data_IF_013520560617
#
_entry.id   IF_013520560617
#
_cell.length_a   1.000
_cell.length_b   1.000
_cell.length_c   1.000
_cell.angle_alpha   90.00
_cell.angle_beta   90.00
_cell.angle_gamma   90.00
#
_symmetry.space_group_name_H-M   'P 1'
#
loop_
_entity.id
_entity.type
_entity.pdbx_description
1 polymer ?
#
# COMPACT_ATOMS: atom_id res chain seq x y z
N UNK A 1 -2.54 -20.10 12.26
CA UNK A 1 -1.86 -19.26 11.70
C UNK A 1 -0.59 -19.01 10.78
N UNK A 2 -0.36 -19.90 9.95
CA UNK A 2 1.59 -20.02 10.35
C UNK A 2 1.30 -19.01 8.95
N UNK A 3 2.45 -18.27 8.93
CA UNK A 3 3.21 -17.02 7.68
C UNK A 3 2.09 -15.46 7.87
N UNK A 4 1.46 -15.32 8.87
CA UNK A 4 1.17 -14.23 8.94
C UNK A 4 1.99 -13.17 9.14
N UNK A 5 2.41 -11.98 8.46
CA UNK A 5 3.54 -11.02 9.68
C UNK A 5 2.41 -9.68 9.34
N UNK A 6 1.86 -9.36 10.65
CA UNK A 6 1.48 -8.29 10.90
C UNK A 6 2.44 -6.91 11.23
N UNK A 7 3.61 -7.27 11.73
CA UNK A 7 4.03 -5.93 11.60
C UNK A 7 4.56 -5.07 9.73
N UNK A 8 4.07 -3.90 9.59
CA UNK A 8 4.57 -3.07 8.64
C UNK A 8 5.96 -2.87 8.41
N UNK A 9 6.71 -2.84 9.42
CA UNK A 9 8.15 -2.30 9.51
C UNK A 9 9.04 -3.99 9.53
N UNK A 10 9.09 -4.32 10.23
CA UNK A 10 9.30 -6.14 9.87
C UNK A 10 9.02 -6.27 8.40
N UNK A 11 7.67 -6.17 7.58
CA UNK A 11 8.14 -6.54 6.73
C UNK A 11 8.63 -5.40 5.54
N UNK A 12 8.71 -4.05 5.58
CA UNK A 12 9.47 -3.41 5.12
C UNK A 12 11.12 -3.82 5.18
N UNK A 13 11.41 -3.85 6.13
CA UNK A 13 13.16 -4.00 6.53
C UNK A 13 13.13 -5.14 5.90
N UNK A 14 12.70 -6.28 5.60
CA UNK A 14 12.84 -7.31 4.80
C UNK A 14 13.08 -7.19 3.04
N UNK A 15 11.64 -6.42 2.68
CA UNK A 15 11.80 -6.19 1.68
C UNK A 15 12.93 -4.98 1.10
N UNK A 16 13.36 -3.81 2.13
CA UNK A 16 14.51 -3.27 1.62
C UNK A 16 15.78 -3.80 1.09
N UNK A 17 15.93 -5.33 1.50
CA UNK A 17 17.25 -5.77 1.07
C UNK A 17 17.21 -6.51 -0.25
N UNK A 18 16.41 -6.36 -1.08
CA UNK A 18 16.07 -6.51 -2.24
C UNK A 18 16.08 -5.16 -3.24
N UNK A 19 17.48 -4.93 -3.79
CA UNK A 19 17.15 -3.45 -4.26
C UNK A 19 16.48 -2.93 -5.41
N UNK A 20 15.78 -4.18 -6.37
CA UNK A 20 14.77 -3.50 -6.97
C UNK A 20 13.33 -3.35 -6.33
N UNK A 21 12.91 -3.71 -4.84
CA UNK A 21 11.52 -3.54 -4.53
C UNK A 21 12.44 -2.41 -3.46
N UNK A 22 13.43 -2.01 -3.17
CA UNK A 22 13.57 -1.24 -2.17
C UNK A 22 13.42 0.12 -3.37
N UNK A 23 13.53 0.45 -4.56
CA UNK A 23 13.61 1.58 -5.28
C UNK A 23 11.96 2.02 -5.17
N UNK A 24 11.07 1.25 -5.24
CA UNK A 24 9.77 1.32 -5.53
C UNK A 24 9.16 1.57 -3.57
N UNK A 25 9.79 1.44 -2.70
CA UNK A 25 9.40 1.52 -1.28
C UNK A 25 9.51 3.07 -0.97
N UNK A 26 8.86 4.14 -0.75
CA UNK A 26 8.85 5.59 -0.03
C UNK A 26 9.61 5.08 1.01
N UNK A 27 10.53 6.68 1.26
CA UNK A 27 11.00 6.52 2.61
C UNK A 27 9.93 6.01 3.79
N UNK A 28 10.61 5.45 4.78
CA UNK A 28 9.62 5.31 5.71
C UNK A 28 10.65 4.62 6.89
N UNK A 29 10.28 5.45 8.11
CA UNK A 29 10.70 5.54 9.47
C UNK A 29 9.60 4.97 10.25
N UNK A 30 10.65 4.77 11.72
CA UNK A 30 9.52 4.58 12.81
C UNK A 30 9.26 6.29 13.44
N UNK A 31 7.69 6.59 13.64
CA UNK A 31 7.46 7.46 14.35
C UNK A 31 7.97 8.53 15.30
N UNK A 32 8.94 9.23 15.84
CA UNK A 32 9.97 10.20 16.53
C UNK A 32 9.26 11.37 16.40
N UNK A 33 9.56 12.36 17.42
CA UNK A 33 9.38 13.87 16.99
C UNK A 33 10.17 14.47 16.23
N UNK A 34 11.60 14.10 16.25
CA UNK A 34 12.23 14.46 15.32
C UNK A 34 12.35 13.66 14.09
N UNK A 35 11.85 12.35 13.81
CA UNK A 35 11.66 11.81 12.45
C UNK A 35 10.62 12.50 11.89
N UNK A 36 9.77 12.40 12.52
CA UNK A 36 8.22 13.31 11.65
C UNK A 36 8.44 14.36 11.05
N UNK A 37 9.15 15.06 12.16
CA UNK A 37 10.25 16.69 11.84
C UNK A 37 11.14 16.41 10.15
N UNK A 38 11.59 16.18 10.55
CA UNK A 38 12.89 15.96 9.20
C UNK A 38 12.11 15.33 8.01
N UNK A 39 10.97 14.82 7.87
CA UNK A 39 10.63 13.56 6.74
C UNK A 39 9.68 15.06 6.59
N UNK A 40 8.78 15.42 7.09
CA UNK A 40 8.18 16.87 6.92
C UNK A 40 8.78 18.05 6.16
N UNK A 41 9.66 18.41 6.86
CA UNK A 41 10.25 19.66 6.34
C UNK A 41 11.18 19.09 4.86
N UNK A 42 11.69 17.67 4.97
CA UNK A 42 12.38 17.11 3.30
C UNK A 42 10.78 16.86 2.42
N UNK A 43 9.92 16.37 2.51
CA UNK A 43 8.87 16.07 1.56
C UNK A 43 7.64 17.22 1.49
N UNK A 44 7.49 17.91 2.39
CA UNK A 44 6.31 19.04 2.49
C UNK A 44 5.05 17.79 2.78
N UNK A 45 4.93 16.56 2.95
CA UNK A 45 3.75 15.73 2.75
C UNK A 45 4.23 14.47 3.12
N UNK A 46 3.53 13.77 4.38
CA UNK A 46 3.66 12.42 4.79
C UNK A 46 2.32 11.47 5.65
N UNK A 47 2.97 10.76 5.20
CA UNK A 47 1.43 9.28 5.77
C UNK A 47 1.98 9.16 7.51
N UNK A 48 1.30 9.04 8.24
CA UNK A 48 1.59 8.24 9.67
C UNK A 48 0.58 7.32 9.94
N UNK A 49 0.97 6.30 10.03
CA UNK A 49 0.54 4.96 9.75
C UNK A 49 0.48 3.89 11.09
N UNK A 50 -0.28 3.29 11.60
CA UNK A 50 0.25 2.46 12.55
C UNK A 50 0.81 1.03 12.70
N UNK A 51 2.16 0.80 13.08
CA UNK A 51 3.06 -0.30 12.49
C UNK A 51 2.17 -1.43 12.72
N UNK A 52 1.22 -1.75 13.46
CA UNK A 52 0.19 -3.07 13.19
C UNK A 52 -0.92 -2.32 13.13
N UNK A 53 -1.71 -2.78 11.90
CA UNK A 53 -3.16 -2.32 11.66
C UNK A 53 -3.37 -2.50 10.77
N UNK A 54 -5.01 -2.47 9.89
CA UNK A 54 -5.52 -3.19 9.12
C UNK A 54 -6.64 -2.44 8.46
N UNK A 55 -7.10 -2.61 7.17
CA UNK A 55 -8.20 -1.45 6.67
C UNK A 55 -7.83 -0.05 6.45
N UNK A 56 -6.58 0.84 6.80
CA UNK A 56 -6.35 1.84 6.58
C UNK A 56 -6.75 2.58 7.87
N UNK A 57 -7.27 1.88 8.91
CA UNK A 57 -7.49 2.30 10.27
C UNK A 57 -6.36 3.41 10.41
N UNK A 58 -6.30 4.50 11.18
CA UNK A 58 -5.36 5.08 11.79
C UNK A 58 -4.30 5.58 11.14
N UNK A 59 -4.78 5.53 9.91
CA UNK A 59 -4.09 6.65 9.26
C UNK A 59 -4.41 8.00 8.90
N UNK A 60 -3.19 8.71 8.98
CA UNK A 60 -3.41 10.40 8.58
C UNK A 60 -2.47 10.60 8.06
N UNK A 61 -2.89 11.68 6.92
CA UNK A 61 -2.18 12.50 6.16
C UNK A 61 -1.42 13.74 6.60
N UNK A 62 -0.29 13.70 6.46
CA UNK A 62 0.08 15.24 7.55
C UNK A 62 1.32 16.16 6.40
N UNK A 63 0.56 17.23 6.59
CA UNK A 63 0.91 18.15 5.40
C UNK A 63 2.02 19.42 6.49
N UNK A 64 3.02 20.04 6.08
CA UNK A 64 3.38 20.64 6.22
C UNK A 64 2.85 22.30 4.92
N UNK A 65 2.39 23.01 5.85
CA UNK A 65 1.96 24.48 5.07
C UNK A 65 2.72 25.66 5.31
N UNK A 66 4.08 26.02 4.54
CA UNK A 66 4.65 27.10 5.23
C UNK A 66 5.34 27.12 6.62
N UNK A 67 4.87 27.31 7.87
CA UNK A 67 4.76 27.54 9.29
C UNK A 67 3.93 26.81 9.74
N UNK A 68 2.59 26.45 9.08
CA UNK A 68 1.86 25.81 9.54
C UNK A 68 1.89 24.47 9.79
N UNK A 69 1.03 23.16 10.34
CA UNK A 69 1.18 22.28 9.96
C UNK A 69 -0.33 21.39 10.16
N UNK A 70 -0.84 20.58 8.81
CA UNK A 70 -2.18 20.06 9.13
C UNK A 70 -1.71 18.78 9.07
N UNK A 71 -3.13 17.90 9.51
CA UNK A 71 -3.45 16.34 9.44
C UNK A 71 -4.51 16.36 9.23
N UNK A 72 -4.89 15.11 8.39
CA UNK A 72 -6.70 14.74 8.12
C UNK A 72 -6.37 13.24 8.77
N UNK A 73 -7.07 13.21 9.57
CA UNK A 73 -7.41 11.76 9.89
C UNK A 73 -9.32 11.29 9.60
N UNK A 74 -9.27 10.51 8.64
CA UNK A 74 -10.43 10.17 7.99
C UNK A 74 -10.74 11.26 7.21
N UNK A 75 -12.29 12.44 7.92
CA UNK A 75 -12.66 13.36 7.34
C UNK A 75 -12.41 14.73 8.15
N UNK A 76 -11.72 14.59 9.45
CA UNK A 76 -11.34 15.03 10.36
C UNK A 76 -10.16 16.13 9.66
N UNK A 77 -10.33 17.09 9.51
CA UNK A 77 -9.17 18.23 9.22
C UNK A 77 -8.52 19.05 10.79
N UNK A 78 -7.44 19.15 10.92
CA UNK A 78 -6.68 19.69 11.67
C UNK A 78 -5.95 20.84 11.58
N UNK A 79 -5.57 21.90 12.17
CA UNK A 79 -4.67 22.57 12.11
C UNK A 79 -3.56 23.27 13.25
N UNK A 80 -2.48 23.55 12.47
CA UNK A 80 -1.76 23.65 14.06
C UNK A 80 -1.04 25.13 13.65
N UNK A 81 -0.24 26.18 14.54
CA UNK A 81 0.50 27.06 13.69
C UNK A 81 2.00 26.90 13.79
N UNK A 82 2.43 26.35 15.04
CA UNK A 82 3.83 25.32 15.67
C UNK A 82 4.03 23.61 15.21
N UNK A 83 5.06 23.04 15.17
CA UNK A 83 5.05 22.32 15.34
C UNK A 83 5.28 21.35 16.62
N UNK A 84 5.54 21.79 17.64
CA UNK A 84 4.89 21.05 18.95
C UNK A 84 3.55 20.84 19.27
N UNK A 85 2.50 21.61 19.17
CA UNK A 85 0.94 21.57 19.49
C UNK A 85 0.64 20.53 18.18
N UNK A 86 0.84 20.61 16.79
CA UNK A 86 0.85 19.19 16.47
C UNK A 86 0.89 18.56 16.23
N UNK A 87 2.66 18.01 16.87
CA UNK A 87 3.19 16.79 17.01
C UNK A 87 2.36 16.19 18.63
N UNK A 88 2.19 17.08 19.73
CA UNK A 88 1.16 16.74 20.65
C UNK A 88 -0.70 16.49 20.66
N UNK A 89 -0.83 17.20 19.67
CA UNK A 89 -2.64 16.92 19.12
C UNK A 89 -2.05 14.98 18.14
N UNK A 90 -1.20 15.12 17.28
CA UNK A 90 -1.34 14.00 16.38
C UNK A 90 -1.11 12.58 17.63
N UNK A 91 -0.62 13.09 18.70
CA UNK A 91 0.19 11.71 19.80
C UNK A 91 -0.64 11.28 20.29
N UNK A 92 -1.66 12.29 20.40
CA UNK A 92 -3.56 11.38 20.86
C UNK A 92 -3.96 10.79 20.78
N UNK A 93 -4.24 11.07 18.84
CA UNK A 93 -4.59 10.13 17.99
C UNK A 93 -4.06 8.81 17.43
N UNK A 94 -2.95 8.78 17.84
CA UNK A 94 -2.21 7.42 17.79
C UNK A 94 -2.29 6.44 18.99
N UNK A 95 -3.05 6.87 20.10
CA UNK A 95 -3.19 6.36 21.18
C UNK A 95 -1.98 5.72 21.72
N UNK A 96 -0.81 6.08 21.94
CA UNK A 96 0.74 5.61 22.64
C UNK A 96 0.86 4.63 21.58
N UNK A 97 0.06 4.20 19.95
CA UNK A 97 0.98 2.63 19.26
C UNK A 97 1.75 3.13 18.81
N UNK A 98 2.83 2.34 18.27
CA UNK A 98 4.00 2.31 17.53
C UNK A 98 3.54 2.70 15.99
N UNK A 99 4.29 3.76 15.41
CA UNK A 99 3.20 4.72 14.34
C UNK A 99 4.80 4.47 13.24
N UNK A 100 4.68 4.68 12.05
CA UNK A 100 5.34 4.91 11.27
C UNK A 100 5.26 6.07 10.32
N UNK A 101 6.51 6.92 9.83
CA UNK A 101 6.11 8.50 8.82
C UNK A 101 6.49 7.36 7.65
N UNK A 102 5.62 7.29 6.64
CA UNK A 102 5.89 7.60 5.06
C UNK A 102 5.90 8.51 4.54
N UNK A 103 7.30 8.93 3.38
CA UNK A 103 6.97 9.94 2.24
C UNK A 103 5.63 9.87 1.64
N UNK A 104 5.31 11.11 1.42
CA UNK A 104 4.16 11.30 0.92
C UNK A 104 3.86 11.41 -0.71
N UNK A 105 3.11 10.49 -1.49
CA UNK A 105 3.44 10.69 -2.67
C UNK A 105 2.33 11.28 -3.82
N UNK A 106 2.65 12.29 -4.32
CA UNK A 106 1.30 12.34 -5.40
C UNK A 106 0.81 11.88 -6.35
N UNK A 107 -0.14 11.25 -5.94
CA UNK A 107 -0.54 9.80 -6.93
C UNK A 107 -1.15 10.24 -8.30
N UNK A 108 -1.23 9.35 -9.33
CA UNK A 108 -2.28 9.76 -10.37
C UNK A 108 -3.73 9.57 -10.23
N UNK A 109 -4.55 10.26 -10.64
CA UNK A 109 -5.92 10.28 -10.48
C UNK A 109 -6.65 9.69 -12.13
N UNK A 110 -7.65 9.10 -11.55
CA UNK A 110 -8.46 8.65 -12.41
C UNK A 110 -9.56 9.35 -12.32
N UNK A 111 -10.49 10.17 -13.04
CA UNK A 111 -11.31 11.19 -13.15
C UNK A 111 -11.69 12.12 -11.61
N UNK A 112 -10.49 12.40 -11.42
CA UNK A 112 -9.98 13.33 -10.33
C UNK A 112 -9.94 12.50 -8.93
N UNK A 113 -9.86 11.23 -9.13
CA UNK A 113 -10.22 10.57 -7.82
C UNK A 113 -8.43 10.10 -7.87
N UNK A 114 -8.01 9.52 -6.51
CA UNK A 114 -6.80 8.61 -6.28
C UNK A 114 -6.81 7.30 -6.70
N UNK A 115 -6.12 6.58 -7.26
CA UNK A 115 -6.17 4.90 -7.30
C UNK A 115 -4.90 4.13 -7.04
N UNK A 116 -5.19 3.28 -6.45
CA UNK A 116 -4.08 2.31 -7.12
C UNK A 116 -4.35 1.00 -7.02
N UNK A 117 -3.41 0.47 -7.87
CA UNK A 117 -3.54 -1.34 -8.07
C UNK A 117 -3.15 -1.70 -7.14
N UNK A 118 -4.14 -3.22 -6.54
CA UNK A 118 -3.99 -4.34 -5.79
C UNK A 118 -3.17 -5.49 -6.66
N UNK A 119 -2.14 -5.78 -6.72
CA UNK A 119 -1.53 -6.95 -7.08
C UNK A 119 -1.64 -7.99 -6.33
N UNK A 120 -2.37 -8.88 -6.91
CA UNK A 120 -2.28 -10.55 -5.82
C UNK A 120 -0.70 -11.60 -6.77
N UNK A 121 0.19 -12.01 -5.75
CA UNK A 121 0.87 -12.81 -5.53
C UNK A 121 1.11 -14.12 -4.88
N UNK A 122 0.85 -15.23 -5.39
CA UNK A 122 0.88 -16.73 -4.98
C UNK A 122 1.70 -17.30 -5.21
N UNK A 123 2.23 -18.23 -4.19
CA UNK A 123 3.15 -19.27 -4.23
C UNK A 123 1.90 -20.75 -4.74
N UNK A 124 2.62 -21.33 -5.73
CA UNK A 124 1.82 -22.37 -6.95
C UNK A 124 1.72 -23.54 -6.45
N UNK A 125 0.71 -24.09 -5.92
CA UNK A 125 0.80 -26.02 -5.21
C UNK A 125 2.16 -26.44 -6.50
N UNK A 126 2.51 -25.87 -7.57
CA UNK A 126 4.17 -26.53 -8.33
C UNK A 126 5.10 -26.03 -7.94
N UNK A 127 5.11 -25.29 -6.42
CA UNK A 127 6.04 -25.25 -6.36
C UNK A 127 6.92 -23.53 -7.02
N UNK A 128 6.18 -22.89 -7.55
CA UNK A 128 6.76 -21.43 -8.24
C UNK A 128 5.36 -20.43 -7.90
N UNK A 129 6.48 -19.10 -7.43
CA UNK A 129 5.38 -17.79 -7.59
C UNK A 129 5.00 -17.27 -8.90
N UNK A 130 3.85 -17.09 -8.47
CA UNK A 130 2.82 -16.69 -9.50
C UNK A 130 2.17 -14.94 -9.62
N UNK A 131 2.27 -13.87 -10.16
CA UNK A 131 0.74 -13.13 -9.66
C UNK A 131 -0.18 -13.61 -10.64
N UNK A 132 -1.51 -13.63 -9.52
CA UNK A 132 -2.72 -14.98 -10.05
C UNK A 132 -3.89 -13.19 -10.43
N UNK A 133 -3.55 -12.07 -10.27
CA UNK A 133 -4.09 -10.71 -10.41
C UNK A 133 -4.08 -9.50 -10.19
N UNK A 134 -4.91 -8.54 -10.94
CA UNK A 134 -4.10 -7.11 -10.80
C UNK A 134 -5.49 -6.31 -11.27
N UNK A 135 -5.71 -5.64 -10.23
CA UNK A 135 -7.18 -4.52 -9.64
C UNK A 135 -6.98 -3.47 -9.08
N UNK A 136 -7.42 -2.48 -10.60
CA UNK A 136 -7.59 -1.11 -9.71
C UNK A 136 -8.60 -1.07 -8.57
N UNK A 137 -8.09 -0.18 -7.88
CA UNK A 137 -9.04 0.28 -6.45
C UNK A 137 -9.18 2.14 -6.84
N UNK A 138 -9.86 2.98 -7.42
CA UNK A 138 -10.23 4.29 -6.66
C UNK A 138 -10.94 4.33 -5.48
N UNK A 139 -10.41 5.29 -5.17
CA UNK A 139 -10.45 6.23 -4.07
C UNK A 139 -11.65 6.97 -3.97
N UNK A 140 -12.78 7.15 -2.87
CA UNK A 140 -14.03 8.11 -2.52
C UNK A 140 -12.68 9.40 -2.75
N UNK A 141 -13.80 10.29 -2.98
CA UNK A 141 -12.92 11.74 -3.35
C UNK A 141 -12.93 12.64 -2.04
N UNK A 142 -13.27 12.10 -1.09
CA UNK A 142 -13.29 13.02 0.54
C UNK A 142 -11.86 11.97 0.94
N UNK A 143 -11.60 10.52 0.60
CA UNK A 143 -10.91 9.80 1.39
C UNK A 143 -9.31 9.80 1.26
N UNK A 144 -8.38 9.97 2.49
CA UNK A 144 -6.92 10.14 1.87
C UNK A 144 -6.14 8.52 2.07
N UNK A 145 -7.51 7.78 2.08
CA UNK A 145 -7.00 5.83 1.71
C UNK A 145 -7.70 5.58 0.63
N UNK A 146 -7.21 4.69 -0.24
CA UNK A 146 -8.13 3.89 -1.46
C UNK A 146 -8.46 2.63 -0.85
N UNK A 147 -8.25 2.47 0.33
CA UNK A 147 -9.10 0.89 1.04
C UNK A 147 -10.40 0.69 0.26
N UNK A 148 -10.55 -0.44 -1.01
CA UNK A 148 -11.88 -1.01 -1.19
C UNK A 148 -12.78 -1.54 -0.11
N UNK A 149 -12.43 -1.77 1.01
CA UNK A 149 -13.60 -1.84 1.96
C UNK A 149 -14.06 -1.10 2.53
N UNK A 150 -13.76 0.51 1.84
CA UNK A 150 -14.03 1.67 2.49
C UNK A 150 -15.33 2.54 1.59
N UNK A 151 -15.90 1.77 0.60
CA UNK A 151 -16.42 2.57 -0.69
C UNK A 151 -15.67 2.90 -1.84
N UNK A 152 -14.26 1.59 -2.05
CA UNK A 152 -13.60 2.19 -3.24
C UNK A 152 -14.19 1.17 -4.14
N UNK A 153 -14.38 2.04 -5.81
CA UNK A 153 -14.60 1.16 -6.77
C UNK A 153 -13.56 0.37 -7.32
N UNK A 154 -13.95 -1.04 -7.57
CA UNK A 154 -12.98 -1.63 -8.47
C UNK A 154 -13.09 -1.16 -9.85
N UNK A 155 -11.67 -1.41 -10.60
CA UNK A 155 -11.72 -1.02 -11.79
C UNK A 155 -10.64 -2.01 -12.74
N UNK A 156 -10.97 -2.64 -13.69
CA UNK A 156 -9.71 -3.07 -14.53
C UNK A 156 -8.77 -2.06 -14.09
N UNK A 157 -7.44 -2.81 -14.28
CA UNK A 157 -6.27 -1.91 -14.56
C UNK A 157 -5.59 -1.22 -15.14
N UNK A 158 -5.95 -1.70 -16.64
CA UNK A 158 -5.37 -1.22 -17.60
C UNK A 158 -6.39 -0.42 -17.92
N UNK A 159 -7.61 0.15 -17.43
CA UNK A 159 -8.54 1.32 -17.65
C UNK A 159 -8.18 2.30 -16.60
N UNK A 160 -7.24 2.04 -15.53
CA UNK A 160 -6.95 3.12 -14.49
C UNK A 160 -5.75 3.58 -15.16
N UNK A 161 -4.52 2.43 -16.06
CA UNK A 161 -3.56 3.27 -16.55
C UNK A 161 -3.54 3.52 -18.52
N UNK A 162 -4.85 3.21 -18.76
CA UNK A 162 -5.12 3.80 -20.50
C UNK A 162 -4.64 5.49 -20.43
N UNK A 163 -5.47 6.05 -19.57
CA UNK A 163 -5.16 7.41 -19.66
C UNK A 163 -3.49 8.35 -19.42
N UNK A 164 -3.12 7.36 -18.86
CA UNK A 164 -1.91 8.10 -18.08
C UNK A 164 -0.37 6.79 -18.99
N UNK A 165 -0.75 6.27 -19.25
CA UNK A 165 0.29 4.97 -19.97
C UNK A 165 -0.06 4.62 -21.86
N UNK A 166 0.78 5.13 -22.45
CA UNK A 166 0.82 4.74 -23.93
C UNK A 166 0.89 3.37 -23.92
N UNK A 167 1.93 2.40 -22.93
CA UNK A 167 2.10 1.05 -22.78
C UNK A 167 1.47 0.34 -21.46
N UNK A 168 0.11 0.49 -21.65
CA UNK A 168 -0.34 0.06 -20.14
C UNK A 168 0.09 -1.53 -19.66
N UNK A 169 0.45 -2.36 -20.40
CA UNK A 169 0.38 -3.48 -20.56
C UNK A 169 1.70 -4.02 -20.62
N UNK A 170 2.72 -3.26 -21.06
CA UNK A 170 4.22 -3.53 -20.80
C UNK A 170 4.42 -2.44 -18.43
N UNK A 171 3.22 -2.18 -18.44
CA UNK A 171 2.99 -1.78 -17.03
C UNK A 171 2.79 -2.74 -16.51
N UNK A 172 1.65 -3.29 -16.85
CA UNK A 172 1.09 -4.80 -15.56
C UNK A 172 2.16 -5.56 -15.96
N UNK A 173 2.72 -6.19 -16.88
CA UNK A 173 3.53 -6.92 -16.87
C UNK A 173 4.56 -6.68 -15.61
N UNK A 174 5.20 -5.47 -15.68
CA UNK A 174 6.44 -5.25 -14.63
C UNK A 174 5.68 -4.97 -13.33
N UNK A 175 4.40 -4.60 -12.99
CA UNK A 175 3.53 -4.54 -11.81
C UNK A 175 3.68 -6.24 -10.92
N UNK A 176 3.40 -7.29 -12.44
CA UNK A 176 3.66 -9.08 -12.22
C UNK A 176 4.55 -9.54 -11.84
N UNK A 177 5.82 -9.05 -12.52
CA UNK A 177 7.25 -9.58 -11.87
C UNK A 177 7.84 -8.92 -10.84
N UNK A 178 7.36 -7.34 -10.55
CA UNK A 178 7.75 -7.02 -8.79
C UNK A 178 6.30 -7.59 -8.13
N UNK A 179 5.15 -8.12 -8.02
CA UNK A 179 4.37 -9.18 -7.52
C UNK A 179 5.19 -10.58 -7.28
N UNK A 180 5.45 -11.17 -8.16
CA UNK A 180 6.31 -12.25 -8.07
C UNK A 180 7.65 -12.33 -7.10
N UNK A 181 8.66 -11.10 -7.29
CA UNK A 181 9.61 -10.89 -6.48
C UNK A 181 9.64 -10.79 -5.33
N UNK A 182 8.27 -9.94 -4.93
CA UNK A 182 7.91 -9.42 -3.90
C UNK A 182 7.61 -10.75 -3.05
N UNK A 183 7.32 -11.52 -3.50
CA UNK A 183 6.53 -12.69 -2.33
C UNK A 183 7.55 -13.96 -2.41
N UNK A 184 8.58 -13.75 -3.50
CA UNK A 184 9.72 -14.80 -3.40
C UNK A 184 10.66 -13.99 -2.15
N UNK A 185 10.86 -12.66 -1.94
CA UNK A 185 11.38 -11.86 -0.95
C UNK A 185 10.96 -12.00 0.51
N UNK A 186 9.81 -12.27 0.52
CA UNK A 186 9.17 -12.22 1.76
C UNK A 186 9.16 -13.79 2.64
N UNK A 187 8.81 -14.73 1.41
CA UNK A 187 8.92 -16.15 1.74
C UNK A 187 10.34 -16.71 1.75
N UNK A 188 11.12 -15.67 1.72
CA UNK A 188 13.06 -16.04 2.07
C UNK A 188 13.00 -15.68 3.14
N UNK A 189 12.10 -14.61 4.01
CA UNK A 189 12.21 -13.73 5.54
C UNK A 189 11.49 -14.64 6.46
N UNK A 190 10.49 -14.90 5.83
CA UNK A 190 9.00 -15.68 6.47
C UNK A 190 8.63 -16.91 5.66
N UNK A 191 9.49 -18.07 5.93
CA UNK A 191 8.84 -19.43 4.88
C UNK A 191 7.39 -20.04 5.13
N UNK A 192 6.58 -19.37 6.18
CA UNK A 192 4.90 -19.41 5.96
C UNK A 192 4.32 -18.87 5.02
N UNK A 193 4.87 -17.61 4.71
CA UNK A 193 4.76 -16.37 3.27
C UNK A 193 4.06 -17.23 1.98
N UNK A 194 2.78 -17.54 2.10
CA UNK A 194 2.98 -18.26 0.24
C UNK A 194 2.16 -17.30 0.00
N UNK A 195 1.43 -16.00 -0.27
CA UNK A 195 0.47 -14.95 -0.54
C UNK A 195 1.30 -14.07 -0.35
N UNK A 196 0.81 -12.49 -1.28
CA UNK A 196 0.98 -11.30 -0.81
C UNK A 196 0.23 -10.89 -1.48
N UNK A 197 -0.51 -9.61 -0.92
CA UNK A 197 -0.92 -8.39 -2.00
C UNK A 197 -0.63 -7.28 -1.50
N UNK A 198 0.40 -6.25 -2.86
CA UNK A 198 0.78 -5.45 -2.92
C UNK A 198 -0.26 -4.06 -3.34
N UNK A 199 -0.53 -3.04 -2.26
CA UNK A 199 -0.82 -1.79 -3.03
C UNK A 199 0.11 -1.05 -3.45
N UNK A 200 0.27 -0.89 -4.80
CA UNK A 200 1.08 0.05 -5.81
C UNK A 200 0.07 1.21 -6.32
N UNK A 201 0.53 2.23 -5.95
CA UNK A 201 0.43 3.60 -6.69
C UNK A 201 1.70 4.09 -7.89
N UNK A 202 1.06 5.04 -8.44
CA UNK A 202 2.16 5.56 -9.23
C UNK A 202 1.99 6.77 -9.23
N UNK A 203 2.93 7.73 -9.55
CA UNK A 203 3.52 9.13 -9.64
C UNK A 203 2.85 9.49 -10.90
N UNK A 204 3.21 11.55 -10.99
CA UNK A 204 3.00 11.54 -12.70
C UNK A 204 4.44 10.89 -13.57
N UNK A 205 5.25 10.45 -12.86
CA UNK A 205 6.21 9.72 -13.59
C UNK A 205 6.50 8.31 -14.08
N UNK A 206 4.80 8.29 -13.84
CA UNK A 206 4.71 6.21 -13.91
C UNK A 206 5.60 5.57 -13.00
N UNK A 207 6.72 6.08 -12.20
CA UNK A 207 7.21 5.26 -11.40
C UNK A 207 6.45 4.52 -10.22
N UNK A 208 6.52 3.29 -9.64
CA UNK A 208 5.74 2.69 -8.92
C UNK A 208 5.62 2.50 -7.95
N UNK A 209 5.21 2.58 -6.53
CA UNK A 209 5.33 3.21 -4.99
C UNK A 209 4.77 1.75 -4.39
N UNK A 210 5.39 1.50 -3.99
CA UNK A 210 4.60 -0.37 -3.12
C UNK A 210 4.28 0.71 -1.78
N UNK A 211 2.89 0.85 -1.52
CA UNK A 211 2.50 1.77 -0.65
C UNK A 211 2.22 0.81 0.81
N UNK A 212 1.53 -0.74 0.42
CA UNK A 212 1.75 -1.78 1.73
C UNK A 212 1.99 -2.67 0.92
N UNK A 213 2.55 -3.69 1.78
CA UNK A 213 2.47 -5.25 1.25
C UNK A 213 1.76 -5.63 2.33
N UNK A 214 0.59 -7.15 2.18
CA UNK A 214 -0.51 -7.44 2.88
C UNK A 214 -0.07 -9.11 2.53
N UNK A 215 0.29 -9.95 3.73
CA UNK A 215 0.43 -11.23 3.79
C UNK A 215 -0.77 -12.34 4.30
N UNK A 216 -1.70 -11.73 4.28
CA UNK A 216 -3.16 -12.18 4.36
C UNK A 216 -3.75 -11.05 3.21
N UNK A 217 -3.71 -10.87 1.85
CA UNK A 217 -4.69 -10.26 1.19
C UNK A 217 -6.35 -10.81 1.25
N UNK A 218 -7.30 -10.20 0.87
CA UNK A 218 -8.37 -10.36 0.52
C UNK A 218 -8.36 -11.04 -0.62
N UNK A 219 -8.67 -12.30 -1.12
CA UNK A 219 -9.13 -12.70 -2.24
C UNK A 219 -10.39 -12.53 -3.29
N UNK A 220 -11.57 -12.35 -2.59
CA UNK A 220 -12.83 -11.90 -2.88
C UNK A 220 -12.96 -10.47 -3.53
N UNK A 221 -11.96 -10.15 -3.10
CA UNK A 221 -12.06 -8.52 -4.45
C UNK A 221 -11.81 -8.38 -5.62
N UNK A 222 -11.00 -9.64 -5.93
CA UNK A 222 -10.78 -10.52 -7.60
C UNK A 222 -12.32 -10.86 -8.06
N UNK A 223 -13.58 -11.37 -7.28
CA UNK A 223 -14.33 -11.63 -7.99
C UNK A 223 -15.32 -10.67 -8.65
N UNK A 224 -15.35 -8.83 -8.39
CA UNK A 224 -15.77 -8.28 -9.04
C UNK A 224 -15.32 -7.99 -10.55
N UNK A 225 -14.11 -8.28 -10.89
CA UNK A 225 -13.55 -8.40 -12.04
C UNK A 225 -14.30 -9.28 -13.42
N UNK A 226 -14.46 -8.43 -13.91
CA UNK A 226 -15.38 -9.10 -15.99
C UNK A 226 -14.63 -10.63 -15.92
N UNK A 227 -13.01 -10.79 -16.36
CA UNK A 227 -12.64 -11.93 -15.96
C UNK A 227 -12.71 -12.78 -15.09
N UNK A 228 -13.77 -14.11 -15.26
CA UNK A 228 -13.70 -14.79 -13.83
C UNK A 228 -12.88 -15.53 -13.35
N UNK A 229 -11.53 -15.53 -14.91
CA UNK A 229 -10.95 -16.87 -14.47
C UNK A 229 -9.79 -16.43 -13.46
N UNK A 230 -9.60 -14.98 -13.07
CA UNK A 230 -8.87 -14.15 -12.33
C UNK A 230 -9.08 -14.89 -11.18
N UNK A 231 -10.15 -14.82 -10.87
CA UNK A 231 -11.02 -15.36 -9.56
C UNK A 231 -10.51 -16.60 -9.06
N UNK A 232 -11.10 -17.21 -10.23
CA UNK A 232 -11.52 -19.13 -10.00
C UNK A 232 -9.71 -19.18 -9.61
N UNK A 233 -8.68 -18.69 -10.46
CA UNK A 233 -7.32 -18.85 -10.61
C UNK A 233 -7.21 -18.26 -8.98
N UNK A 234 -7.26 -17.33 -8.16
CA UNK A 234 -6.96 -17.11 -6.89
C UNK A 234 -7.34 -18.02 -6.39
N UNK A 235 -8.62 -18.33 -5.99
CA UNK A 235 -9.66 -18.89 -5.21
C UNK A 235 -8.86 -20.43 -5.12
N UNK A 236 -8.42 -21.20 -6.83
CA UNK A 236 -8.08 -22.18 -6.91
C UNK A 236 -6.35 -22.71 -5.84
N UNK A 237 -5.69 -21.59 -5.80
CA UNK A 237 -4.36 -21.40 -5.02
C UNK A 237 -4.47 -21.28 -3.43
N UNK A 238 -5.66 -20.90 -3.39
CA UNK A 238 -6.02 -20.58 -1.79
C UNK A 238 -6.52 -21.90 -1.43
N UNK A 239 -7.38 -22.60 -2.27
CA UNK A 239 -7.54 -24.16 -1.42
C UNK A 239 -6.22 -25.12 -1.15
N UNK A 240 -5.47 -24.62 -2.19
CA UNK A 240 -4.50 -25.71 -2.24
C UNK A 240 -4.02 -25.32 -0.85
N UNK A 241 -3.70 -24.59 -0.35
CA UNK A 241 -3.02 -24.14 0.68
C UNK A 241 -3.97 -24.19 2.11
N UNK A 242 -5.30 -24.26 2.10
CA UNK A 242 -5.63 -24.39 2.92
C UNK A 242 -6.10 -26.15 3.77
N UNK A 243 -5.61 -26.84 2.16
CA UNK A 243 -5.82 -27.91 2.30
C UNK A 243 -4.17 -29.05 3.21
N UNK A 244 -3.25 -28.00 3.29
CA UNK A 244 -2.47 -28.47 3.89
C UNK A 244 -2.20 -27.97 5.47
#
# INVERSE_FOLDING_TARGET
MAGYVWSKWKKTAALRKEPRIARCIPETARMRKSTLKRMLDRYGMVYVKPEKGMWGNGVMRVERLGTAYRYQHGTKVKEHGTYDSFYAALLRETRQRKYLVQRGINLLKYKGRRFDLRVMAQFSPRGTWETTGIIGRVADKRKIVTNAHNGGELVAAERLLAPHAKQADAKLKALAELGVLTGQTLRSAFPGVHKVGLDIAMDATLKPWILEVNTMPDPYLFRKLPDKRIFQKVMRYEKAYRAR
#
